data_IF_268265467615
#
_entry.id   IF_268265467615
#
_cell.length_a   1.000
_cell.length_b   1.000
_cell.length_c   1.000
_cell.angle_alpha   90.00
_cell.angle_beta   90.00
_cell.angle_gamma   90.00
#
_symmetry.space_group_name_H-M   'P 1'
#
loop_
_entity.id
_entity.type
_entity.pdbx_description
1 polymer ?
#
# COMPACT_ATOMS: atom_id res chain seq x y z
N UNK A 1 -12.55 -2.21 9.47
CA UNK A 1 -12.64 -1.29 10.73
C UNK A 1 -12.31 -0.20 9.20
N UNK A 2 -13.19 1.08 9.93
CA UNK A 2 -13.18 1.94 9.02
C UNK A 2 -12.74 3.36 9.52
N UNK A 3 -10.98 3.33 8.84
CA UNK A 3 -10.65 4.59 9.10
C UNK A 3 -10.62 5.77 9.22
N UNK A 4 -11.78 6.06 8.65
CA UNK A 4 -12.13 7.93 8.46
C UNK A 4 -13.28 8.29 9.82
N UNK A 5 -13.83 7.15 10.46
CA UNK A 5 -14.50 7.32 12.02
C UNK A 5 -15.80 7.93 11.51
N UNK A 6 -16.53 7.42 10.41
CA UNK A 6 -17.97 7.36 10.08
C UNK A 6 -17.61 9.01 9.37
N UNK A 7 -16.51 9.75 8.78
CA UNK A 7 -16.38 10.78 7.81
C UNK A 7 -16.43 10.78 6.44
N UNK A 8 -15.76 9.17 5.93
CA UNK A 8 -15.67 8.92 4.55
C UNK A 8 -16.71 9.78 3.78
N UNK A 9 -17.77 9.87 3.87
CA UNK A 9 -18.72 10.21 2.83
C UNK A 9 -18.28 12.21 2.90
N UNK A 10 -18.41 13.22 3.84
CA UNK A 10 -17.80 14.23 3.95
C UNK A 10 -16.49 14.44 3.54
N UNK A 11 -15.50 13.67 3.28
CA UNK A 11 -13.99 13.79 2.69
C UNK A 11 -14.31 13.61 1.47
N UNK A 12 -15.17 12.76 1.17
CA UNK A 12 -15.48 12.61 -0.77
C UNK A 12 -15.74 13.49 -0.97
N UNK A 13 -16.40 14.26 -0.44
CA UNK A 13 -17.76 16.05 -1.07
C UNK A 13 -16.36 16.92 -0.93
N UNK A 14 -14.88 16.59 0.15
CA UNK A 14 -14.17 17.84 -0.01
C UNK A 14 -13.32 16.99 -1.44
N UNK A 15 -12.99 16.21 -2.18
CA UNK A 15 -12.14 15.45 -2.88
C UNK A 15 -12.80 16.20 -4.19
N UNK A 16 -14.08 16.09 -4.13
CA UNK A 16 -14.76 16.27 -5.35
C UNK A 16 -14.78 18.04 -5.55
N UNK A 17 -15.22 18.20 -4.69
CA UNK A 17 -15.29 20.19 -4.77
C UNK A 17 -14.00 20.71 -4.66
N UNK A 18 -12.52 19.78 -4.87
CA UNK A 18 -11.57 20.25 -4.99
C UNK A 18 -10.77 20.22 -6.20
N UNK A 19 -11.72 19.61 -7.16
CA UNK A 19 -11.74 19.41 -8.40
C UNK A 19 -10.74 18.44 -8.79
N UNK A 20 -10.39 17.23 -7.79
CA UNK A 20 -9.08 16.17 -7.83
C UNK A 20 -9.85 15.45 -8.83
N UNK A 21 -8.77 14.81 -9.86
CA UNK A 21 -8.85 13.96 -11.05
C UNK A 21 -8.55 12.59 -10.42
N UNK A 22 -7.97 11.74 -9.59
CA UNK A 22 -7.72 10.77 -9.13
C UNK A 22 -8.11 10.17 -7.30
N UNK A 23 -8.79 9.69 -7.35
CA UNK A 23 -8.92 8.99 -6.39
C UNK A 23 -8.21 7.56 -6.09
N UNK A 24 -7.52 7.57 -4.85
CA UNK A 24 -6.88 5.99 -4.91
C UNK A 24 -7.24 5.42 -3.47
N UNK A 25 -7.25 4.39 -3.61
CA UNK A 25 -7.66 3.44 -2.45
C UNK A 25 -6.13 2.50 -2.53
N UNK A 26 -5.77 2.89 -1.35
CA UNK A 26 -4.33 2.50 -1.00
C UNK A 26 -4.41 0.85 0.04
N UNK A 27 -5.73 0.70 0.55
CA UNK A 27 -5.79 -0.46 2.02
C UNK A 27 -7.23 -0.69 1.73
N UNK A 28 -7.30 -1.95 1.13
CA UNK A 28 -9.25 -2.34 0.72
C UNK A 28 -9.52 -1.73 -0.51
N UNK A 29 -10.75 -2.05 -0.41
CA UNK A 29 -11.84 -0.86 -1.73
C UNK A 29 -12.46 -0.06 -0.69
N UNK A 30 -12.94 0.72 -1.17
CA UNK A 30 -13.74 1.52 -0.63
C UNK A 30 -15.61 0.89 -0.62
N UNK A 31 -16.70 1.58 -0.14
CA UNK A 31 -17.62 0.73 -0.39
C UNK A 31 -18.31 1.39 -2.09
N UNK A 32 -19.13 0.75 -2.88
CA UNK A 32 -19.36 1.08 -3.99
C UNK A 32 -19.79 2.57 -3.92
N UNK A 33 -21.02 2.92 -3.26
CA UNK A 33 -21.35 4.26 -3.10
C UNK A 33 -20.35 5.71 -3.63
N UNK A 34 -19.30 4.80 -2.92
CA UNK A 34 -18.21 6.50 -2.85
C UNK A 34 -17.74 6.32 -4.10
N UNK A 35 -17.22 4.83 -5.11
CA UNK A 35 -16.84 4.94 -6.40
C UNK A 35 -17.65 5.41 -7.28
N UNK A 36 -19.37 5.49 -6.72
CA UNK A 36 -20.52 5.80 -7.67
C UNK A 36 -20.42 7.34 -8.06
N UNK A 37 -20.25 7.95 -6.34
CA UNK A 37 -19.96 9.17 -6.58
C UNK A 37 -19.01 10.12 -6.99
N UNK A 38 -17.50 9.64 -7.15
CA UNK A 38 -16.40 9.91 -7.74
C UNK A 38 -16.42 9.76 -9.05
N UNK A 39 -17.12 8.89 -9.35
CA UNK A 39 -17.28 8.32 -11.26
C UNK A 39 -18.16 9.85 -11.82
N UNK A 40 -19.44 10.11 -11.33
CA UNK A 40 -20.78 10.42 -11.69
C UNK A 40 -19.86 12.21 -11.45
N UNK A 41 -18.98 12.80 -10.73
CA UNK A 41 -18.02 13.96 -10.62
C UNK A 41 -16.87 13.96 -11.86
N UNK A 42 -16.94 12.59 -12.32
CA UNK A 42 -16.17 12.50 -13.01
C UNK A 42 -14.39 12.58 -12.79
N UNK A 43 -14.24 12.03 -11.55
CA UNK A 43 -12.71 11.77 -11.37
C UNK A 43 -12.92 9.94 -11.22
N UNK A 44 -11.65 10.23 -11.30
CA UNK A 44 -11.14 8.41 -11.65
C UNK A 44 -10.86 7.56 -10.55
N UNK A 45 -11.40 6.25 -10.80
CA UNK A 45 -11.14 5.58 -9.33
C UNK A 45 -9.70 4.50 -9.55
N UNK A 46 -8.63 4.34 -8.52
CA UNK A 46 -7.40 3.88 -8.66
C UNK A 46 -7.77 2.49 -7.62
N UNK A 47 -7.69 1.45 -7.26
CA UNK A 47 -7.05 0.89 -6.20
C UNK A 47 -5.69 0.09 -6.02
N UNK A 48 -4.71 0.46 -5.34
CA UNK A 48 -3.69 -0.67 -4.85
C UNK A 48 -4.17 -2.03 -4.30
N UNK A 49 -3.62 -3.23 -5.15
CA UNK A 49 -3.23 -4.54 -4.78
C UNK A 49 -2.42 -5.00 -4.66
N UNK A 50 -1.83 -5.95 -3.98
CA UNK A 50 -0.98 -6.60 -3.51
C UNK A 50 -0.91 -8.25 -3.60
N UNK A 51 -2.35 -8.67 -4.65
CA UNK A 51 -2.12 -10.05 -4.87
C UNK A 51 -3.52 -9.96 -5.98
N UNK A 52 -3.11 -11.21 -7.34
CA UNK A 52 -4.10 -11.58 -8.68
C UNK A 52 -5.56 -11.44 -8.09
N UNK A 53 -5.80 -12.02 -7.02
CA UNK A 53 -7.05 -12.59 -6.45
C UNK A 53 -7.90 -11.03 -6.16
N UNK A 54 -7.22 -9.84 -5.57
CA UNK A 54 -8.06 -8.82 -5.20
C UNK A 54 -8.55 -8.02 -6.68
N UNK A 55 -7.97 -8.48 -7.72
CA UNK A 55 -8.75 -8.07 -8.90
C UNK A 55 -9.94 -8.09 -9.39
N UNK A 56 -10.60 -9.17 -9.14
CA UNK A 56 -11.59 -9.25 -9.41
C UNK A 56 -13.14 -8.67 -8.73
N UNK A 57 -12.82 -8.21 -7.45
CA UNK A 57 -13.24 -7.00 -6.53
C UNK A 57 -13.23 -5.72 -7.25
N UNK A 58 -12.34 -5.44 -7.60
CA UNK A 58 -11.57 -3.85 -8.10
C UNK A 58 -12.64 -4.07 -9.12
N UNK A 59 -12.71 -4.76 -10.38
CA UNK A 59 -13.34 -4.90 -11.38
C UNK A 59 -14.79 -4.46 -11.13
N UNK A 60 -15.89 -5.29 -10.21
CA UNK A 60 -16.83 -5.54 -9.70
C UNK A 60 -17.43 -4.36 -9.44
N UNK A 61 -16.13 -3.15 -8.28
CA UNK A 61 -16.62 -2.00 -8.19
C UNK A 61 -16.51 -0.63 -9.10
N UNK A 62 -15.97 -1.06 -10.36
CA UNK A 62 -15.93 -0.68 -11.56
C UNK A 62 -14.67 0.58 -11.44
N UNK A 63 -13.23 -0.34 -11.19
CA UNK A 63 -12.20 0.34 -10.99
C UNK A 63 -11.55 0.52 -12.26
N UNK A 64 -10.74 1.73 -12.50
CA UNK A 64 -10.55 2.49 -13.54
C UNK A 64 -8.77 1.77 -13.71
N UNK A 65 -8.24 2.36 -12.92
CA UNK A 65 -6.78 1.78 -12.34
C UNK A 65 -6.35 0.75 -11.87
N UNK A 66 -5.77 0.13 -11.72
CA UNK A 66 -5.33 -0.84 -11.01
C UNK A 66 -3.73 -0.43 -10.41
N UNK A 67 -3.01 -0.08 -9.16
CA UNK A 67 -1.92 -0.14 -8.90
C UNK A 67 -1.88 -1.37 -8.29
N UNK A 68 -0.75 -2.26 -8.88
CA UNK A 68 -0.45 -3.13 -8.84
C UNK A 68 1.04 -3.65 -7.88
N UNK A 69 1.30 -3.49 -6.88
CA UNK A 69 2.00 -3.28 -5.47
C UNK A 69 2.93 -4.66 -4.88
N UNK A 70 3.74 -4.66 -5.83
CA UNK A 70 4.99 -6.12 -5.62
C UNK A 70 5.58 -5.98 -3.90
N UNK A 71 5.73 -7.40 -3.43
CA UNK A 71 6.43 -7.61 -2.18
C UNK A 71 7.33 -6.36 -2.13
N UNK A 72 7.92 -6.17 -2.62
CA UNK A 72 9.27 -5.23 -2.94
C UNK A 72 8.61 -3.63 -2.64
N UNK A 73 7.74 -3.31 -2.72
CA UNK A 73 7.03 -1.67 -2.31
C UNK A 73 6.80 -1.86 -0.59
N UNK A 74 7.45 -0.85 -0.32
CA UNK A 74 7.44 0.05 1.23
C UNK A 74 6.34 -0.13 1.68
N UNK A 75 6.08 0.19 2.85
CA UNK A 75 4.55 0.21 3.72
C UNK A 75 3.61 -0.62 3.67
N UNK A 76 2.23 -0.79 3.22
CA UNK A 76 1.86 -2.17 3.51
C UNK A 76 1.69 -2.77 2.05
N UNK A 77 2.00 -4.20 1.96
CA UNK A 77 2.49 -4.71 0.65
C UNK A 77 1.90 -6.23 0.90
N UNK A 78 1.96 -6.80 -0.54
CA UNK A 78 1.79 -8.53 -0.11
C UNK A 78 2.94 -8.91 -0.53
N UNK A 79 3.33 -10.14 -0.66
CA UNK A 79 3.82 -11.38 -0.74
C UNK A 79 4.69 -11.69 -2.14
N UNK A 80 3.41 -11.63 -2.98
CA UNK A 80 4.12 -11.16 -4.75
C UNK A 80 5.16 -11.04 -5.09
N UNK A 81 6.18 -10.86 -6.04
CA UNK A 81 7.01 -10.33 -6.41
C UNK A 81 6.02 -9.57 -7.50
N UNK A 82 7.14 -7.95 -7.70
CA UNK A 82 6.43 -7.70 -8.53
C UNK A 82 6.48 -8.24 -9.91
N UNK A 83 7.55 -8.74 -10.30
CA UNK A 83 8.14 -9.35 -11.83
C UNK A 83 7.05 -11.08 -12.02
N UNK A 84 6.26 -10.90 -10.80
CA UNK A 84 5.11 -11.98 -11.29
C UNK A 84 3.96 -11.17 -11.16
N UNK A 85 3.70 -10.29 -10.21
CA UNK A 85 2.06 -9.89 -9.89
C UNK A 85 1.85 -9.03 -11.13
N UNK A 86 2.95 -7.75 -11.81
CA UNK A 86 2.30 -7.32 -12.98
C UNK A 86 1.32 -7.88 -14.15
N UNK A 87 2.33 -9.02 -14.80
CA UNK A 87 2.07 -9.41 -15.93
C UNK A 87 0.83 -10.30 -15.75
N UNK A 88 0.43 -10.95 -14.46
CA UNK A 88 -1.28 -11.33 -13.91
C UNK A 88 -2.21 -11.22 -13.76
N UNK A 89 -1.80 -9.99 -13.03
CA UNK A 89 -2.73 -8.57 -13.18
C UNK A 89 -3.21 -8.11 -14.41
N UNK A 90 -2.01 -7.51 -15.41
CA UNK A 90 -2.58 -7.14 -16.43
C UNK A 90 -3.51 -8.14 -17.08
N UNK A 91 -2.98 -9.55 -17.80
CA UNK A 91 -3.72 -10.54 -17.81
C UNK A 91 -5.53 -10.93 -17.65
N UNK A 92 -5.45 -10.52 -15.66
CA UNK A 92 -6.83 -10.43 -15.41
C UNK A 92 -7.84 -9.11 -15.68
N UNK A 93 -7.18 -7.87 -15.86
CA UNK A 93 -7.63 -7.19 -16.18
C UNK A 93 -8.27 -6.56 -18.11
N UNK A 94 -7.70 -7.77 -18.59
CA UNK A 94 -7.86 -7.80 -20.44
C UNK A 94 -9.44 -7.70 -20.61
N UNK A 95 -9.82 -7.39 -21.40
CA UNK A 95 -11.13 -6.98 -21.79
C UNK A 95 -12.12 -5.82 -21.56
N UNK A 96 -11.26 -5.45 -19.99
CA UNK A 96 -12.63 -4.70 -19.08
C UNK A 96 -11.98 -2.96 -19.38
N UNK A 97 -13.20 -2.74 -18.93
CA UNK A 97 -12.97 -0.90 -19.46
C UNK A 97 -13.52 -0.49 -18.09
N UNK A 98 -12.11 1.02 -18.15
CA UNK A 98 -12.50 2.20 -17.27
C UNK A 98 -14.47 2.65 -17.35
N UNK A 99 -15.10 2.71 -16.18
CA UNK A 99 -16.36 3.22 -16.24
C UNK A 99 -16.24 4.93 -16.65
N UNK A 100 -15.38 5.49 -16.45
CA UNK A 100 -15.16 7.00 -16.05
C UNK A 100 -14.64 7.14 -17.82
N UNK A 101 -13.62 6.75 -18.23
CA UNK A 101 -12.71 6.65 -19.44
C UNK A 101 -13.11 6.11 -21.12
N UNK A 102 -14.03 5.07 -20.42
CA UNK A 102 -14.10 4.03 -21.68
C UNK A 102 -13.43 3.06 -22.44
N UNK A 103 -11.74 3.50 -22.08
CA UNK A 103 -10.82 3.13 -22.88
C UNK A 103 -10.92 1.34 -21.70
N UNK A 104 -9.69 1.17 -22.25
CA UNK A 104 -9.04 0.13 -21.33
C UNK A 104 -8.76 0.01 -19.50
N UNK A 105 -9.21 -0.89 -18.97
CA UNK A 105 -8.77 -0.51 -17.18
C UNK A 105 -7.33 -0.67 -17.12
N UNK A 106 -6.70 0.23 -16.68
CA UNK A 106 -4.93 0.64 -17.01
C UNK A 106 -4.37 -0.26 -16.10
N UNK A 107 -3.19 -0.47 -15.77
CA UNK A 107 -2.51 -1.42 -15.02
C UNK A 107 -1.19 -0.58 -14.50
N UNK A 108 -0.82 0.17 -13.35
CA UNK A 108 0.32 0.84 -12.66
C UNK A 108 0.80 -0.18 -11.72
N UNK A 109 2.26 -0.57 -12.42
CA UNK A 109 2.90 -1.16 -11.83
C UNK A 109 4.01 -0.19 -10.45
N UNK A 110 3.89 -0.84 -8.86
CA UNK A 110 4.81 -0.38 -8.00
C UNK A 110 5.26 -1.64 -6.83
N UNK A 111 5.88 -0.99 -6.53
CA UNK A 111 7.37 -1.81 -5.55
C UNK A 111 8.49 -2.00 -6.49
N UNK A 112 9.71 -1.90 -5.66
CA UNK A 112 10.96 -1.88 -6.17
C UNK A 112 11.65 -1.40 -7.73
N UNK A 113 10.44 -0.28 -8.02
CA UNK A 113 10.83 0.68 -9.09
C UNK A 113 11.50 2.04 -8.57
N UNK A 114 12.68 2.15 -9.16
CA UNK A 114 13.32 3.59 -8.84
C UNK A 114 14.65 4.07 -9.81
N UNK A 115 14.49 3.18 -11.05
CA UNK A 115 14.96 4.12 -11.96
C UNK A 115 14.94 3.84 -13.29
N UNK A 116 15.41 4.19 -14.53
CA UNK A 116 15.36 4.20 -15.60
C UNK A 116 14.55 2.58 -16.15
N UNK A 117 15.81 1.82 -16.05
CA UNK A 117 15.80 0.58 -16.33
C UNK A 117 14.53 -0.48 -15.28
N UNK A 118 14.06 -0.43 -14.17
CA UNK A 118 12.82 -0.72 -13.36
C UNK A 118 11.68 -0.09 -14.31
N UNK A 119 11.53 0.85 -14.46
CA UNK A 119 10.25 1.75 -15.44
C UNK A 119 10.17 0.58 -17.12
N UNK A 120 11.41 0.76 -17.48
CA UNK A 120 10.94 0.37 -18.65
C UNK A 120 10.60 -1.18 -18.47
N UNK A 121 11.18 -2.18 -17.40
CA UNK A 121 11.08 -3.12 -17.19
C UNK A 121 9.81 -3.52 -16.73
N UNK A 122 9.22 -2.96 -16.08
CA UNK A 122 7.59 -2.83 -15.42
C UNK A 122 6.52 -2.46 -16.33
N UNK A 123 7.20 -1.41 -18.15
CA UNK A 123 6.41 -1.35 -19.15
C UNK A 123 6.09 -3.04 -19.92
N UNK A 124 7.28 -3.05 -19.95
CA UNK A 124 7.82 -4.09 -20.85
C UNK A 124 6.86 -5.96 -19.84
N UNK A 125 6.51 -5.39 -18.93
CA UNK A 125 5.65 -6.73 -17.95
C UNK A 125 4.27 -6.76 -18.54
N UNK A 126 3.87 -5.16 -19.43
CA UNK A 126 2.53 -5.40 -19.80
C UNK A 126 1.57 -3.43 -18.95
N UNK A 127 2.69 -3.46 -17.62
CA UNK A 127 1.76 -1.89 -17.38
C UNK A 127 1.77 -0.65 -18.25
N UNK A 128 1.11 0.08 -18.07
CA UNK A 128 1.01 1.51 -18.72
C UNK A 128 1.83 2.63 -18.29
N UNK A 129 1.96 2.78 -16.56
CA UNK A 129 3.10 3.38 -16.16
C UNK A 129 3.59 2.74 -14.51
N UNK A 130 4.23 3.53 -13.67
CA UNK A 130 5.02 3.39 -12.51
C UNK A 130 4.39 3.97 -11.55
N UNK A 131 4.15 3.70 -10.09
CA UNK A 131 3.93 4.40 -8.93
C UNK A 131 5.16 3.88 -8.06
N UNK A 132 6.08 5.46 -8.17
CA UNK A 132 7.28 5.24 -7.45
C UNK A 132 7.51 5.84 -5.75
N UNK A 133 7.54 5.05 -4.87
CA UNK A 133 7.55 5.78 -3.33
C UNK A 133 9.02 5.74 -2.79
N UNK A 134 9.59 4.69 -2.31
CA UNK A 134 10.45 4.77 -1.28
C UNK A 134 11.67 6.33 -2.41
N UNK A 135 12.17 6.06 -3.44
CA UNK A 135 12.63 7.53 -4.11
C UNK A 135 12.73 8.95 -3.62
N UNK A 136 10.94 9.12 -3.83
CA UNK A 136 10.56 10.17 -3.36
C UNK A 136 10.95 10.85 -1.74
N UNK A 137 11.01 10.03 -1.10
CA UNK A 137 11.14 9.93 0.48
C UNK A 137 12.53 11.30 0.27
N UNK A 138 13.08 11.07 -0.88
CA UNK A 138 14.73 11.20 -0.28
C UNK A 138 14.40 13.20 -1.48
N UNK A 139 13.38 13.72 -2.12
CA UNK A 139 13.03 14.30 -2.20
C UNK A 139 13.61 15.92 -1.45
N UNK A 140 13.28 17.24 -2.09
CA UNK A 140 13.45 18.24 -1.01
C UNK A 140 11.95 18.53 -0.57
N UNK A 141 10.94 18.53 -1.35
CA UNK A 141 10.07 18.77 -0.81
C UNK A 141 9.31 17.54 0.13
N UNK A 142 9.67 16.18 0.14
CA UNK A 142 9.61 14.98 1.01
C UNK A 142 9.61 15.74 2.86
N UNK A 143 8.26 15.51 2.97
CA UNK A 143 8.08 15.89 4.73
C UNK A 143 8.75 15.40 5.48
N UNK A 144 9.16 14.44 5.03
CA UNK A 144 9.98 12.94 5.95
C UNK A 144 10.84 13.80 7.30
N UNK A 145 11.08 12.82 8.06
CA UNK A 145 12.11 13.38 9.21
C UNK A 145 13.36 12.82 8.78
N UNK A 146 14.58 13.74 9.16
CA UNK A 146 15.68 13.76 8.81
C UNK A 146 16.42 12.26 8.90
N UNK A 147 15.75 11.56 10.12
CA UNK A 147 16.32 10.36 10.60
C UNK A 147 15.47 9.42 9.43
N UNK A 148 14.14 9.86 9.36
CA UNK A 148 13.76 8.54 7.88
C UNK A 148 14.51 8.76 6.75
N UNK A 149 14.98 9.90 6.32
CA UNK A 149 15.65 10.11 4.54
C UNK A 149 17.16 9.43 4.83
N UNK A 150 17.61 9.68 6.40
CA UNK A 150 18.77 9.02 6.61
C UNK A 150 18.58 7.42 6.73
N UNK A 151 18.03 6.96 7.23
CA UNK A 151 17.42 5.57 7.11
C UNK A 151 17.43 4.72 5.97
N UNK A 152 16.81 5.89 5.04
CA UNK A 152 16.32 5.22 3.07
C UNK A 152 17.57 5.88 2.39
N UNK A 153 18.22 6.19 3.17
CA UNK A 153 19.54 6.94 2.26
C UNK A 153 20.63 5.76 2.56
N UNK A 154 21.05 5.35 3.77
CA UNK A 154 22.35 4.29 4.44
C UNK A 154 21.40 2.92 4.15
N UNK A 155 20.20 2.65 3.37
CA UNK A 155 19.48 0.66 3.45
C UNK A 155 20.19 0.45 1.94
N UNK A 156 20.70 -0.90 2.78
CA UNK A 156 20.85 -2.31 2.02
C UNK A 156 20.22 -3.03 1.31
N UNK A 157 20.29 -3.95 1.06
CA UNK A 157 19.44 -4.84 0.37
C UNK A 157 18.61 -5.86 1.12
N UNK A 158 19.87 -5.77 2.71
CA UNK A 158 18.78 -7.16 3.91
C UNK A 158 18.16 -5.99 4.65
N UNK A 159 18.39 -5.12 4.79
CA UNK A 159 18.10 -4.04 5.37
C UNK A 159 16.54 -3.96 6.10
N UNK A 160 15.55 -4.85 5.01
CA UNK A 160 14.26 -4.37 5.08
C UNK A 160 13.96 -5.98 5.72
N UNK A 161 12.50 -5.35 6.46
CA UNK A 161 11.56 -6.76 6.87
C UNK A 161 10.23 -6.73 6.69
N UNK A 162 9.25 -8.06 6.46
CA UNK A 162 8.30 -7.83 6.61
C UNK A 162 7.06 -8.13 7.55
N UNK A 163 6.90 -6.85 8.57
CA UNK A 163 6.08 -7.48 9.50
C UNK A 163 4.53 -6.85 10.19
N UNK A 164 4.32 -7.20 11.06
CA UNK A 164 2.43 -7.31 11.33
C UNK A 164 2.69 -6.12 12.62
N UNK A 165 3.65 -5.66 12.86
CA UNK A 165 3.86 -5.67 14.47
C UNK A 165 3.33 -3.83 14.50
N UNK A 166 3.30 -3.26 13.63
CA UNK A 166 2.78 -1.76 13.28
C UNK A 166 1.36 -1.42 13.20
N UNK A 167 0.42 -2.75 12.76
CA UNK A 167 -0.66 -2.46 12.07
C UNK A 167 -1.68 -3.71 11.96
N UNK A 168 -1.16 -4.74 12.30
CA UNK A 168 -1.50 -6.09 11.87
C UNK A 168 -1.63 -6.43 10.67
N UNK A 169 -1.17 -5.99 9.70
CA UNK A 169 -1.43 -6.15 8.64
C UNK A 169 -0.05 -6.22 8.06
N UNK A 170 0.57 -7.15 7.08
CA UNK A 170 1.79 -6.88 6.26
C UNK A 170 2.30 -5.79 6.18
N UNK A 171 3.49 -5.17 6.35
CA UNK A 171 4.21 -4.00 6.12
C UNK A 171 5.65 -4.46 5.38
N UNK A 172 6.54 -4.02 4.78
CA UNK A 172 7.97 -3.74 4.29
C UNK A 172 8.28 -2.68 4.88
N UNK A 173 9.02 -2.41 6.18
CA UNK A 173 9.92 -1.29 6.69
C UNK A 173 11.56 -1.51 6.82
N UNK A 174 11.76 -0.43 6.93
CA UNK A 174 13.49 -0.60 7.35
C UNK A 174 13.48 -1.65 9.27
N UNK A 175 14.24 -2.53 8.87
CA UNK A 175 14.42 -3.56 10.26
C UNK A 175 14.86 -2.39 11.18
N UNK A 176 15.19 -2.86 12.50
CA UNK A 176 16.21 -2.56 13.41
C UNK A 176 16.34 -3.90 14.82
N UNK A 177 16.63 -3.47 15.72
CA UNK A 177 16.88 -4.21 16.36
C UNK A 177 15.60 -4.72 17.22
N UNK A 178 14.75 -3.77 17.47
CA UNK A 178 13.35 -3.81 17.84
C UNK A 178 11.94 -5.09 17.22
N UNK A 179 12.43 -4.94 15.86
CA UNK A 179 11.35 -5.08 14.88
C UNK A 179 12.34 -6.50 14.54
N UNK A 180 13.52 -6.72 14.14
CA UNK A 180 13.94 -7.78 14.37
C UNK A 180 13.81 -8.97 15.45
N UNK A 181 13.62 -8.64 16.98
CA UNK A 181 13.54 -8.96 18.16
C UNK A 181 12.00 -9.63 17.88
N UNK A 182 10.99 -8.40 17.31
CA UNK A 182 9.63 -9.19 17.69
C UNK A 182 9.45 -10.27 16.02
N UNK A 183 10.43 -10.08 15.31
CA UNK A 183 10.19 -11.40 14.06
C UNK A 183 11.15 -12.59 14.27
N UNK A 184 11.87 -12.45 15.23
CA UNK A 184 12.78 -13.27 15.78
C UNK A 184 12.43 -14.02 17.10
N UNK A 185 12.48 -13.52 17.96
CA UNK A 185 12.16 -13.85 19.42
C UNK A 185 11.09 -14.21 20.05
N UNK A 186 10.39 -13.08 19.73
CA UNK A 186 9.03 -12.88 20.30
C UNK A 186 7.39 -12.85 19.30
N UNK A 187 7.99 -14.21 18.21
CA UNK A 187 7.24 -14.50 16.95
C UNK A 187 5.48 -15.28 17.62
N UNK A 188 6.04 -15.94 19.28
CA UNK A 188 5.00 -16.57 19.94
C UNK A 188 4.12 -15.85 20.01
N UNK A 189 4.18 -14.62 20.87
CA UNK A 189 3.92 -13.19 21.69
C UNK A 189 3.02 -12.81 20.58
N UNK A 190 3.55 -11.84 19.12
CA UNK A 190 3.22 -11.43 17.93
C UNK A 190 2.03 -12.52 17.60
N UNK A 191 1.99 -13.63 17.61
CA UNK A 191 0.50 -14.87 17.35
C UNK A 191 -0.45 -14.50 18.06
N UNK A 192 -0.15 -14.63 19.49
CA UNK A 192 -0.78 -14.73 20.36
C UNK A 192 -1.65 -12.80 20.48
N UNK A 193 -0.85 -12.11 20.52
CA UNK A 193 -1.63 -10.53 20.01
C UNK A 193 -2.98 -10.74 18.98
N UNK A 194 -2.25 -11.24 18.00
CA UNK A 194 -2.90 -10.66 16.72
C UNK A 194 -3.93 -11.89 16.62
N UNK A 195 -4.07 -12.69 17.56
CA UNK A 195 -5.04 -12.98 17.86
C UNK A 195 -6.17 -12.67 18.54
N UNK A 196 -5.88 -12.06 19.53
CA UNK A 196 -6.52 -11.07 20.42
C UNK A 196 -7.06 -9.66 19.52
N UNK A 197 -6.34 -9.76 18.13
CA UNK A 197 -6.67 -8.35 17.78
C UNK A 197 -6.32 -7.24 18.36
N UNK A 198 -4.85 -7.50 18.87
CA UNK A 198 -4.15 -6.51 19.52
C UNK A 198 -2.74 -6.62 18.86
N UNK A 199 -2.17 -4.96 18.53
CA UNK A 199 -1.18 -4.55 17.62
C UNK A 199 0.14 -5.06 18.55
N UNK A 200 1.04 -5.33 18.08
CA UNK A 200 2.47 -5.42 18.73
C UNK A 200 2.96 -4.05 19.34
N UNK A 201 2.52 -3.33 18.31
CA UNK A 201 3.32 -2.24 18.74
C UNK A 201 2.47 -1.41 20.08
N UNK A 202 1.03 -1.24 19.76
CA UNK A 202 0.34 -0.75 20.92
C UNK A 202 0.67 -1.75 22.19
N UNK A 203 0.43 -2.87 22.33
CA UNK A 203 0.62 -3.13 23.68
C UNK A 203 2.28 -2.97 24.17
N UNK A 204 3.29 -3.26 23.57
CA UNK A 204 4.63 -2.35 23.91
C UNK A 204 4.43 -0.92 24.58
N UNK A 205 3.72 -0.32 23.51
CA UNK A 205 3.37 1.40 24.11
C UNK A 205 2.66 1.31 25.41
N UNK A 206 1.69 0.49 25.62
CA UNK A 206 0.91 0.56 26.27
C UNK A 206 1.75 0.20 27.90
N UNK A 207 2.67 -0.91 27.76
CA UNK A 207 3.67 -1.09 28.94
C UNK A 207 4.24 -0.08 29.31
N UNK A 208 5.23 0.63 28.02
CA UNK A 208 6.28 1.64 28.16
C UNK A 208 5.52 3.23 29.04
N UNK A 209 3.82 3.27 28.49
CA UNK A 209 3.28 4.16 29.65
C UNK A 209 2.93 3.55 30.99
N UNK A 210 2.92 2.45 31.16
CA UNK A 210 2.49 2.37 32.33
C UNK A 210 3.88 1.72 33.48
N UNK A 211 5.43 2.27 32.70
CA UNK A 211 6.33 2.28 33.60
C UNK A 211 7.18 0.66 32.96
N UNK A 212 6.27 -0.27 32.84
CA UNK A 212 6.41 -1.42 32.71
C UNK A 212 7.97 -1.44 31.49
N UNK A 213 9.09 -2.49 32.26
CA UNK A 213 9.72 -2.76 31.02
C UNK A 213 9.40 -3.99 29.36
N UNK A 214 9.90 -3.57 29.12
CA UNK A 214 9.74 -4.31 27.26
C UNK A 214 10.54 -4.93 27.07
N UNK A 215 10.42 -6.41 26.21
CA UNK A 215 11.96 -6.88 25.86
C UNK A 215 12.27 -6.10 24.45
N UNK A 216 13.35 -5.58 24.97
CA UNK A 216 14.25 -5.09 23.66
C UNK A 216 15.24 -6.07 22.54
#
# INVERSE_FOLDING_TARGET
YDYTKGKLDGLVDIIIESGAKLFVSAVGVPPKHVVDRLHAAGVVYMNMIGHPKHVKKCLELGVDIICAQGGEGGGHTGDVPTTVLIPAVVDLVKGHKSPVTGGPVQVVAAGGIYNGQTLAAALMLGASGVWVGTRFILTDEAGAPKAHKEAVQTAGHDDNVRTIIFTGRPMRVRNNPYINNWETERQQEMRDLAAKGTIPYEADLEKIMNGEPVKG
#
